data_IF_792911491969
#
_entry.id   IF_792911491969
#
_cell.length_a   1.000
_cell.length_b   1.000
_cell.length_c   1.000
_cell.angle_alpha   90.00
_cell.angle_beta   90.00
_cell.angle_gamma   90.00
#
_symmetry.space_group_name_H-M   'P 1'
#
loop_
_entity.id
_entity.type
_entity.pdbx_description
1 polymer ?
#
# COMPACT_ATOMS: atom_id res chain seq x y z
N UNK A 1 -26.60 0.66 -27.12
CA UNK A 1 -26.69 1.96 -26.54
C UNK A 1 -27.83 2.18 -25.33
N UNK A 2 -27.35 2.74 -24.20
CA UNK A 2 -28.55 2.48 -22.96
C UNK A 2 -29.26 3.30 -23.10
N UNK A 3 -30.62 2.90 -22.81
CA UNK A 3 -31.73 3.66 -22.76
C UNK A 3 -32.39 4.85 -21.58
N UNK A 4 -31.15 5.64 -21.91
CA UNK A 4 -31.46 7.22 -20.68
C UNK A 4 -31.82 8.28 -22.00
N UNK A 5 -32.58 7.70 -22.86
CA UNK A 5 -32.38 8.47 -23.91
C UNK A 5 -33.98 9.29 -24.64
N UNK A 6 -34.93 9.23 -23.43
CA UNK A 6 -36.36 9.21 -23.40
C UNK A 6 -37.25 10.19 -22.95
N UNK A 7 -36.80 10.96 -22.12
CA UNK A 7 -37.17 11.96 -21.18
C UNK A 7 -36.09 12.85 -20.39
N UNK A 8 -35.01 14.08 -20.93
CA UNK A 8 -34.98 14.67 -20.22
C UNK A 8 -35.78 16.03 -20.31
N UNK A 9 -35.58 16.73 -19.09
CA UNK A 9 -36.30 17.45 -18.70
C UNK A 9 -35.68 19.01 -19.35
N UNK A 10 -35.82 19.73 -20.01
CA UNK A 10 -36.27 20.51 -20.72
C UNK A 10 -35.44 21.85 -20.01
N UNK A 11 -35.35 22.35 -18.59
CA UNK A 11 -35.10 22.69 -17.96
C UNK A 11 -33.43 21.82 -17.24
N UNK A 12 -33.24 20.51 -17.30
CA UNK A 12 -32.09 20.05 -17.14
C UNK A 12 -31.10 19.72 -18.35
N UNK A 13 -31.61 20.04 -19.52
CA UNK A 13 -31.14 19.74 -20.97
C UNK A 13 -30.10 21.68 -20.74
N UNK A 14 -31.11 22.59 -20.54
CA UNK A 14 -30.70 23.98 -20.45
C UNK A 14 -29.35 24.54 -19.16
N UNK A 15 -29.43 23.59 -18.32
CA UNK A 15 -28.81 23.80 -16.75
C UNK A 15 -27.34 22.98 -17.22
N UNK A 16 -27.22 21.99 -17.80
CA UNK A 16 -26.52 21.07 -18.03
C UNK A 16 -25.10 21.83 -18.83
N UNK A 17 -24.96 22.74 -19.30
CA UNK A 17 -23.66 23.32 -20.18
C UNK A 17 -23.23 24.09 -18.55
N UNK A 18 -23.46 25.17 -18.08
CA UNK A 18 -23.57 25.65 -16.60
C UNK A 18 -23.29 24.18 -15.54
N UNK A 19 -23.78 23.50 -14.87
CA UNK A 19 -23.42 22.54 -14.17
C UNK A 19 -21.87 22.02 -14.78
N UNK A 20 -22.07 21.73 -15.93
CA UNK A 20 -20.54 20.89 -16.57
C UNK A 20 -19.66 21.55 -16.11
N UNK A 21 -19.34 23.14 -16.74
CA UNK A 21 -18.57 24.14 -16.02
C UNK A 21 -18.05 24.38 -14.38
N UNK A 22 -19.34 24.34 -13.97
CA UNK A 22 -18.82 24.69 -12.56
C UNK A 22 -18.47 23.05 -11.69
N UNK A 23 -18.75 21.85 -12.51
CA UNK A 23 -18.30 20.96 -11.96
C UNK A 23 -16.66 20.41 -12.03
N UNK A 24 -16.55 20.96 -13.58
CA UNK A 24 -14.61 20.81 -13.90
C UNK A 24 -14.06 21.96 -13.33
N UNK A 25 -14.32 23.33 -13.12
CA UNK A 25 -13.93 24.22 -11.79
C UNK A 25 -13.51 23.73 -10.65
N UNK A 26 -14.44 22.54 -10.22
CA UNK A 26 -14.59 22.50 -9.01
C UNK A 26 -13.73 20.87 -8.66
N UNK A 27 -13.70 20.02 -9.75
CA UNK A 27 -12.50 19.00 -10.11
C UNK A 27 -11.19 19.32 -10.37
N UNK A 28 -10.77 20.35 -10.90
CA UNK A 28 -9.95 21.13 -11.07
C UNK A 28 -9.08 21.31 -9.35
N UNK A 29 -10.36 22.16 -8.74
CA UNK A 29 -9.79 22.79 -7.76
C UNK A 29 -9.27 21.51 -6.79
N UNK A 30 -10.48 20.85 -6.45
CA UNK A 30 -10.14 19.70 -5.85
C UNK A 30 -8.68 18.63 -6.50
N UNK A 31 -8.62 18.80 -7.29
CA UNK A 31 -7.25 17.87 -7.86
C UNK A 31 -5.94 18.57 -7.61
N UNK A 32 -6.20 20.15 -7.50
CA UNK A 32 -4.79 21.21 -7.15
C UNK A 32 -4.41 20.99 -5.78
N UNK A 33 -6.04 20.88 -5.00
CA UNK A 33 -5.79 20.68 -3.21
C UNK A 33 -5.20 19.44 -2.87
N UNK A 34 -5.46 18.45 -3.55
CA UNK A 34 -4.78 17.08 -3.46
C UNK A 34 -3.30 17.72 -3.23
N UNK A 35 -2.38 17.46 -2.36
CA UNK A 35 -1.09 17.84 -1.99
C UNK A 35 -0.54 16.43 -3.03
N UNK A 36 0.18 16.70 -3.92
CA UNK A 36 1.19 15.94 -4.23
C UNK A 36 1.76 15.11 -3.43
N UNK A 37 1.89 14.03 -3.54
CA UNK A 37 2.07 12.92 -2.17
C UNK A 37 3.54 13.24 -1.99
N UNK A 38 4.27 13.78 -1.37
CA UNK A 38 6.26 14.04 -1.71
C UNK A 38 6.39 12.47 -1.62
N UNK A 39 7.33 12.38 -2.66
CA UNK A 39 7.57 10.76 -2.48
C UNK A 39 8.30 10.60 -1.58
N UNK A 40 7.71 9.69 -0.55
CA UNK A 40 8.41 9.50 0.53
C UNK A 40 10.15 9.20 0.54
N UNK A 41 10.82 9.46 0.65
CA UNK A 41 12.26 9.65 0.99
C UNK A 41 12.46 8.38 1.75
N UNK A 42 11.93 6.93 1.35
CA UNK A 42 12.22 6.05 2.48
C UNK A 42 13.48 5.73 1.31
N UNK A 43 14.58 5.19 2.24
CA UNK A 43 15.46 5.05 1.50
C UNK A 43 15.69 3.76 0.86
N UNK A 44 15.99 3.59 0.08
CA UNK A 44 15.88 1.54 -0.62
C UNK A 44 16.67 0.79 0.50
N UNK A 45 17.26 0.93 1.16
CA UNK A 45 17.91 0.46 2.16
C UNK A 45 16.54 0.62 3.66
N UNK A 46 16.11 1.35 3.37
CA UNK A 46 14.60 0.90 4.66
C UNK A 46 13.70 0.53 4.52
N UNK A 47 13.75 0.48 2.97
CA UNK A 47 12.43 -0.70 2.25
C UNK A 47 12.97 -2.14 2.48
N UNK A 48 14.01 -2.17 2.26
CA UNK A 48 14.47 -3.48 1.99
C UNK A 48 14.81 -4.00 3.89
N UNK A 49 15.02 -3.43 4.59
CA UNK A 49 15.25 -3.62 6.12
C UNK A 49 13.84 -4.15 6.78
N UNK A 50 13.03 -3.41 6.26
CA UNK A 50 11.66 -3.51 6.80
C UNK A 50 11.01 -4.80 5.90
N UNK A 51 11.57 -5.12 5.00
CA UNK A 51 10.82 -5.97 4.01
C UNK A 51 11.30 -7.21 4.97
N UNK A 52 12.91 -7.22 5.27
CA UNK A 52 13.41 -8.47 5.98
C UNK A 52 12.24 -8.52 7.41
N UNK A 53 12.23 -7.19 8.52
CA UNK A 53 11.44 -7.28 9.41
C UNK A 53 10.22 -7.90 8.66
N UNK A 54 9.24 -7.59 8.41
CA UNK A 54 8.12 -8.32 8.26
C UNK A 54 8.38 -9.61 7.85
N UNK A 55 9.37 -10.25 7.10
CA UNK A 55 9.35 -11.47 6.96
C UNK A 55 9.99 -12.63 8.80
N UNK A 56 10.79 -11.88 9.38
CA UNK A 56 10.70 -12.15 10.52
C UNK A 56 9.47 -12.13 11.15
N UNK A 57 8.60 -11.27 11.39
CA UNK A 57 7.12 -11.03 12.30
C UNK A 57 6.81 -12.24 11.88
N UNK A 58 6.58 -12.61 10.44
CA UNK A 58 5.81 -13.89 9.62
C UNK A 58 6.22 -14.79 10.27
N UNK A 59 7.28 -14.98 10.59
CA UNK A 59 7.84 -16.71 10.49
C UNK A 59 8.08 -16.74 12.42
N UNK A 60 7.78 -15.61 13.28
CA UNK A 60 7.80 -15.58 14.63
C UNK A 60 6.09 -15.93 14.55
N UNK A 61 5.36 -15.21 13.97
CA UNK A 61 3.82 -15.79 14.42
C UNK A 61 3.50 -17.18 14.12
N UNK A 62 4.28 -17.75 13.47
CA UNK A 62 3.77 -19.40 12.52
C UNK A 62 4.36 -20.34 13.41
N UNK A 63 5.24 -19.76 14.10
CA UNK A 63 6.03 -20.47 15.18
C UNK A 63 5.17 -20.42 16.50
N UNK A 64 4.91 -18.91 17.24
CA UNK A 64 3.75 -18.82 18.12
C UNK A 64 3.17 -19.52 17.91
N UNK A 65 2.05 -20.03 16.32
CA UNK A 65 1.12 -20.73 16.54
C UNK A 65 1.54 -22.34 16.93
N UNK A 66 2.68 -23.01 15.98
CA UNK A 66 2.69 -23.77 16.16
C UNK A 66 3.49 -24.39 17.37
N UNK A 67 3.76 -23.47 18.65
CA UNK A 67 4.47 -24.04 19.37
C UNK A 67 4.39 -25.66 20.39
N UNK A 68 3.62 -25.95 19.92
CA UNK A 68 3.14 -27.41 20.66
C UNK A 68 2.63 -28.76 19.52
N UNK A 69 2.95 -28.13 18.48
CA UNK A 69 2.53 -29.00 17.51
C UNK A 69 3.80 -30.07 16.46
N UNK A 70 3.45 -30.95 15.76
CA UNK A 70 4.78 -31.26 15.04
C UNK A 70 5.17 -30.26 13.89
N UNK A 71 4.85 -29.22 14.14
CA UNK A 71 5.37 -28.11 12.78
C UNK A 71 6.23 -27.03 13.43
N UNK A 72 6.52 -27.58 15.02
CA UNK A 72 7.43 -26.29 15.66
C UNK A 72 9.00 -26.18 14.70
N UNK A 73 9.24 -27.25 14.84
CA UNK A 73 11.09 -27.46 14.46
C UNK A 73 10.86 -26.80 13.04
N UNK A 74 10.30 -27.25 12.39
CA UNK A 74 10.49 -26.80 11.24
C UNK A 74 9.78 -24.95 10.86
N UNK A 75 9.07 -24.24 11.90
CA UNK A 75 8.66 -23.33 11.82
C UNK A 75 9.73 -22.08 12.29
N UNK A 76 10.68 -23.23 13.80
CA UNK A 76 11.72 -22.65 14.32
C UNK A 76 13.07 -22.62 13.13
N UNK A 77 13.25 -23.62 12.35
CA UNK A 77 13.92 -23.38 10.91
C UNK A 77 13.47 -21.86 10.45
N UNK A 78 12.61 -21.99 9.58
CA UNK A 78 11.86 -20.67 9.22
C UNK A 78 12.08 -18.94 9.86
N UNK A 79 12.08 -19.17 11.01
CA UNK A 79 12.66 -17.92 11.34
C UNK A 79 13.66 -17.96 11.60
N UNK A 80 15.04 -18.75 11.66
CA UNK A 80 16.32 -18.50 11.82
C UNK A 80 16.68 -18.12 10.48
N UNK A 81 15.91 -18.50 9.14
CA UNK A 81 16.56 -18.77 8.14
C UNK A 81 16.19 -16.74 8.19
N UNK A 82 14.85 -16.50 8.15
CA UNK A 82 14.30 -15.03 8.36
C UNK A 82 15.29 -13.99 8.76
N UNK A 83 15.77 -14.29 9.92
CA UNK A 83 16.53 -13.46 11.18
C UNK A 83 18.03 -13.48 10.65
N UNK A 84 18.39 -14.39 9.62
CA UNK A 84 19.97 -14.18 8.48
C UNK A 84 19.84 -13.35 7.44
N UNK A 85 18.28 -13.47 6.78
CA UNK A 85 17.94 -12.74 5.75
C UNK A 85 18.16 -11.21 6.18
N UNK A 86 17.58 -10.72 7.59
CA UNK A 86 17.37 -9.45 8.46
C UNK A 86 18.81 -9.54 8.81
N UNK A 87 19.59 -10.59 8.87
CA UNK A 87 20.85 -9.65 9.56
C UNK A 87 21.98 -9.76 8.27
N UNK A 88 21.91 -10.56 6.99
CA UNK A 88 22.22 -9.96 5.95
C UNK A 88 22.02 -8.40 4.87
N UNK A 89 20.57 -7.86 5.07
CA UNK A 89 19.96 -6.56 4.75
C UNK A 89 20.64 -5.51 5.63
N UNK A 90 20.84 -5.43 6.77
CA UNK A 90 21.34 -4.49 7.84
C UNK A 90 22.82 -4.69 7.41
N UNK A 91 23.48 -5.90 7.30
CA UNK A 91 24.95 -5.29 6.89
C UNK A 91 25.26 -4.97 5.65
N UNK A 92 24.48 -5.66 5.01
CA UNK A 92 24.47 -5.15 3.20
C UNK A 92 24.15 -3.07 3.33
N UNK A 93 23.67 -2.69 4.24
CA UNK A 93 22.83 -1.36 4.64
C UNK A 93 23.94 -0.70 5.01
N UNK A 94 24.81 -1.18 6.22
CA UNK A 94 25.78 -0.70 7.17
C UNK A 94 24.89 -0.03 8.83
N UNK A 95 24.05 -0.96 8.61
CA UNK A 95 23.04 -0.93 9.83
C UNK A 95 23.50 -2.02 10.94
N UNK A 96 24.21 -2.87 10.98
CA UNK A 96 24.93 -3.53 12.05
C UNK A 96 26.44 -3.59 11.87
N UNK A 97 27.17 -3.83 12.80
CA UNK A 97 28.51 -3.84 12.82
C UNK A 97 29.08 -5.02 12.50
#
# INVERSE_FOLDING_TARGET
MTALGRQVDPLARALAPVVREMLMAEVERIAAAIPAAKPKTTSKADDDIMEACRQVASAADRLAQAKFGAGEIAARKSLERAAKVLGRAMRKHGRMP
#
